data_IF_579201923443
#
_entry.id   IF_579201923443
#
_cell.length_a   1.000
_cell.length_b   1.000
_cell.length_c   1.000
_cell.angle_alpha   90.00
_cell.angle_beta   90.00
_cell.angle_gamma   90.00
#
_symmetry.space_group_name_H-M   'P 1'
#
loop_
_entity.id
_entity.type
_entity.pdbx_description
1 polymer ?
#
# COMPACT_ATOMS: atom_id res chain seq x y z
N UNK A 1 -8.07 34.08 24.55
CA UNK A 1 -6.33 33.85 24.14
C UNK A 1 -5.92 33.46 23.08
N UNK A 2 -4.84 34.38 22.61
CA UNK A 2 -4.11 33.64 21.18
C UNK A 2 -3.36 32.51 21.80
N UNK A 3 -4.12 31.79 20.77
CA UNK A 3 -3.03 30.18 21.32
C UNK A 3 -1.60 30.11 20.51
N UNK A 4 -1.01 29.86 21.92
CA UNK A 4 0.62 30.23 21.61
C UNK A 4 1.15 28.96 20.50
N UNK A 5 1.50 29.53 19.08
CA UNK A 5 2.45 28.70 18.03
C UNK A 5 3.37 27.80 18.55
N UNK A 6 3.36 26.68 18.85
CA UNK A 6 4.90 25.60 19.50
C UNK A 6 6.12 26.32 18.85
N UNK A 7 7.19 26.05 19.24
CA UNK A 7 8.38 26.17 18.42
C UNK A 7 9.00 25.05 18.22
N UNK A 8 10.25 24.81 17.08
CA UNK A 8 10.56 23.70 17.12
C UNK A 8 11.18 22.26 18.16
N UNK A 9 11.34 22.99 19.12
CA UNK A 9 11.80 22.27 19.93
C UNK A 9 10.82 21.59 20.98
N UNK A 10 9.81 22.29 21.33
CA UNK A 10 8.30 22.28 21.97
C UNK A 10 7.89 20.97 21.00
N UNK A 11 7.68 21.28 19.45
CA UNK A 11 7.08 20.30 18.93
C UNK A 11 7.42 19.13 18.67
N UNK A 12 8.99 19.04 18.65
CA UNK A 12 9.93 17.92 18.73
C UNK A 12 10.16 16.87 19.79
N UNK A 13 9.53 17.51 21.31
CA UNK A 13 9.52 16.86 22.65
C UNK A 13 8.41 16.36 22.52
N UNK A 14 6.59 17.11 21.54
CA UNK A 14 5.90 16.37 21.60
C UNK A 14 5.71 15.29 20.48
N UNK A 15 6.87 15.25 19.40
CA UNK A 15 6.86 13.72 18.24
C UNK A 15 7.77 13.40 18.69
N UNK A 16 8.23 12.68 20.00
CA UNK A 16 8.74 11.92 20.04
C UNK A 16 8.73 10.37 20.02
N UNK A 17 8.47 9.71 18.62
CA UNK A 17 7.72 8.71 18.24
C UNK A 17 9.43 7.99 17.74
N UNK A 18 9.28 7.28 18.72
CA UNK A 18 10.46 5.42 18.43
C UNK A 18 9.84 4.89 17.39
N UNK A 19 9.84 5.15 16.21
CA UNK A 19 9.45 4.14 15.27
C UNK A 19 10.68 2.80 14.83
N UNK A 20 10.54 1.70 15.43
CA UNK A 20 11.54 1.25 14.78
C UNK A 20 10.95 -0.04 13.70
N UNK A 21 11.84 0.80 12.83
CA UNK A 21 12.00 0.63 11.47
C UNK A 21 12.60 -0.47 10.69
N UNK A 22 13.42 -1.11 11.83
CA UNK A 22 14.61 -2.15 11.68
C UNK A 22 14.19 -3.32 11.77
N UNK A 23 13.83 -3.58 13.24
CA UNK A 23 13.11 -4.75 13.71
C UNK A 23 11.26 -4.65 13.88
N UNK A 24 11.12 -3.05 14.28
CA UNK A 24 9.06 -3.74 14.57
C UNK A 24 8.24 -3.53 13.29
N UNK A 25 7.34 -2.79 13.56
CA UNK A 25 6.34 -2.89 12.40
C UNK A 25 6.99 -2.67 11.16
N UNK A 26 6.65 -3.24 9.58
CA UNK A 26 7.30 -2.63 8.41
C UNK A 26 6.39 -1.12 7.74
N UNK A 27 6.92 -0.47 7.01
CA UNK A 27 6.17 0.39 6.82
C UNK A 27 7.44 0.98 4.99
N UNK A 28 6.65 1.78 4.26
CA UNK A 28 6.95 2.47 3.26
C UNK A 28 8.41 3.08 3.71
N UNK A 29 8.80 3.58 4.70
CA UNK A 29 10.21 4.09 4.75
C UNK A 29 10.89 3.76 5.41
N UNK A 30 10.92 2.14 5.40
CA UNK A 30 11.99 1.29 6.23
C UNK A 30 13.16 0.99 4.76
N UNK A 31 14.14 1.13 4.97
CA UNK A 31 15.84 0.81 4.36
C UNK A 31 16.17 -0.33 4.36
N UNK A 32 16.23 -1.17 5.79
CA UNK A 32 16.67 -2.15 6.28
C UNK A 32 15.67 -2.83 7.03
N UNK A 33 15.71 -3.89 7.03
CA UNK A 33 14.78 -4.75 7.92
C UNK A 33 15.86 -5.99 8.19
N UNK A 34 15.82 -5.71 9.38
CA UNK A 34 16.44 -7.10 10.55
C UNK A 34 16.30 -8.02 11.54
N UNK A 35 15.00 -7.86 11.61
CA UNK A 35 14.29 -8.96 12.52
C UNK A 35 15.04 -10.11 13.82
N UNK A 36 16.07 -8.65 14.09
CA UNK A 36 16.85 -8.88 15.22
C UNK A 36 18.00 -9.96 14.67
N UNK A 37 18.18 -9.77 13.57
CA UNK A 37 19.39 -10.30 12.98
C UNK A 37 20.54 -8.95 12.79
N UNK A 38 21.70 -9.31 12.37
CA UNK A 38 22.75 -8.31 12.21
C UNK A 38 22.77 -7.47 10.65
N UNK A 39 23.08 -6.45 10.41
CA UNK A 39 23.30 -5.92 9.29
C UNK A 39 23.97 -6.59 8.27
N UNK A 40 25.23 -7.45 8.58
CA UNK A 40 25.98 -8.64 8.09
C UNK A 40 24.87 -9.58 7.51
N UNK A 41 23.70 -9.99 7.93
CA UNK A 41 23.06 -11.42 7.62
C UNK A 41 21.88 -10.67 6.34
N UNK A 42 20.92 -9.33 6.16
CA UNK A 42 21.21 -8.45 5.45
C UNK A 42 21.68 -8.96 3.97
N UNK A 43 22.00 -10.21 3.27
CA UNK A 43 22.67 -10.06 2.59
C UNK A 43 21.89 -9.67 1.12
N UNK A 44 20.13 -10.11 1.34
CA UNK A 44 18.99 -9.23 0.24
C UNK A 44 19.12 -8.46 -0.21
N UNK A 45 18.93 -7.77 -0.95
CA UNK A 45 18.77 -6.22 -1.43
C UNK A 45 17.48 -5.95 -2.37
N UNK A 46 16.06 -5.63 -1.61
CA UNK A 46 15.38 -5.76 -2.48
C UNK A 46 15.08 -4.57 -2.99
N UNK A 47 14.73 -4.62 -4.12
CA UNK A 47 14.58 -3.02 -5.40
C UNK A 47 13.53 -2.96 -5.57
N UNK A 48 12.35 -1.95 -5.36
CA UNK A 48 10.98 -1.50 -5.38
C UNK A 48 10.77 -0.39 -5.65
N UNK A 49 9.36 0.10 -5.86
CA UNK A 49 8.97 1.53 -6.45
C UNK A 49 9.03 2.29 -4.63
N UNK A 50 9.58 3.28 -5.10
CA UNK A 50 9.60 4.82 -3.92
C UNK A 50 8.16 5.23 -3.45
N UNK A 51 6.85 4.99 -4.14
CA UNK A 51 6.26 5.03 -3.87
C UNK A 51 5.41 4.38 -2.92
N UNK A 52 5.53 2.78 -2.90
CA UNK A 52 5.26 2.01 -2.75
C UNK A 52 3.67 1.46 -3.18
N UNK A 53 3.87 1.85 -4.26
CA UNK A 53 2.56 1.23 -4.71
C UNK A 53 2.48 0.15 -6.28
N UNK A 54 3.29 -0.19 -6.91
CA UNK A 54 3.66 -1.07 -7.29
C UNK A 54 3.03 -2.48 -6.56
N UNK A 55 2.00 -3.32 -7.39
CA UNK A 55 1.39 -4.25 -6.67
C UNK A 55 2.66 -5.78 -6.76
N UNK A 56 3.27 -5.69 -7.86
CA UNK A 56 4.35 -6.61 -8.03
C UNK A 56 5.41 -6.41 -6.43
N UNK A 57 5.52 -5.31 -6.33
CA UNK A 57 6.77 -5.02 -5.35
C UNK A 57 5.86 -5.37 -4.55
N UNK A 58 4.75 -5.35 -3.91
CA UNK A 58 4.09 -5.47 -2.79
C UNK A 58 3.74 -6.71 -2.53
N UNK A 59 3.87 -7.87 -3.24
CA UNK A 59 3.62 -9.29 -3.44
C UNK A 59 5.13 -9.84 -2.75
N UNK A 60 6.42 -9.42 -3.02
CA UNK A 60 7.65 -9.54 -2.69
C UNK A 60 7.94 -9.04 -1.35
N UNK A 61 7.28 -7.92 -0.97
CA UNK A 61 7.47 -7.16 0.33
C UNK A 61 6.77 -8.04 1.19
N UNK A 62 5.81 -8.31 0.93
CA UNK A 62 4.86 -9.37 1.97
C UNK A 62 5.41 -10.28 2.27
N UNK A 63 6.02 -11.19 1.18
CA UNK A 63 6.83 -12.84 1.09
C UNK A 63 7.53 -12.42 2.18
N UNK A 64 8.83 -11.05 2.20
CA UNK A 64 10.30 -10.94 3.20
C UNK A 64 9.44 -10.97 3.90
N UNK A 65 8.62 -10.05 4.60
CA UNK A 65 8.49 -9.99 5.74
C UNK A 65 7.75 -10.75 6.41
N UNK A 66 6.78 -11.72 5.94
CA UNK A 66 6.12 -13.37 6.50
C UNK A 66 7.11 -13.61 6.76
N UNK A 67 8.03 -13.91 6.07
CA UNK A 67 9.36 -15.18 6.29
C UNK A 67 10.38 -14.37 7.15
N UNK A 68 10.36 -13.12 7.64
CA UNK A 68 11.38 -12.34 8.46
C UNK A 68 12.74 -12.92 7.97
N UNK A 69 12.66 -12.79 6.40
CA UNK A 69 13.99 -12.68 5.80
C UNK A 69 14.66 -11.43 6.08
N UNK A 70 16.07 -11.41 6.35
CA UNK A 70 16.49 -9.69 6.85
C UNK A 70 17.20 -8.75 5.50
N UNK A 71 17.01 -7.96 5.12
CA UNK A 71 16.83 -7.35 3.81
C UNK A 71 17.10 -6.23 3.90
N UNK A 72 18.06 -5.41 2.53
CA UNK A 72 17.83 -3.65 2.31
C UNK A 72 17.14 -3.70 0.97
N UNK A 73 16.81 -2.20 1.18
CA UNK A 73 15.52 -1.54 0.45
C UNK A 73 16.28 -0.61 -0.26
N UNK A 74 16.15 -0.39 -1.57
CA UNK A 74 16.31 0.57 -2.49
C UNK A 74 15.35 1.22 -3.18
N UNK A 75 15.01 2.07 -3.07
CA UNK A 75 13.64 2.48 -3.71
C UNK A 75 13.93 3.16 -4.77
N UNK A 76 13.52 2.87 -6.00
CA UNK A 76 13.33 3.53 -7.35
C UNK A 76 12.42 4.00 -7.72
N UNK A 77 12.20 4.88 -8.52
CA UNK A 77 11.49 5.74 -9.37
C UNK A 77 10.60 5.00 -10.31
N UNK A 78 9.25 4.78 -10.27
CA UNK A 78 8.39 4.59 -11.51
C UNK A 78 8.49 5.29 -12.40
N UNK A 79 8.16 4.83 -13.82
CA UNK A 79 7.93 5.65 -15.14
C UNK A 79 6.78 6.86 -14.93
N UNK A 80 5.83 6.75 -14.62
CA UNK A 80 4.85 7.66 -14.46
C UNK A 80 4.99 9.10 -13.14
N UNK A 81 6.33 8.79 -12.82
CA UNK A 81 6.73 9.87 -11.72
C UNK A 81 7.88 10.42 -11.70
N UNK A 82 8.81 9.92 -13.56
CA UNK A 82 10.06 10.49 -13.80
C UNK A 82 11.21 9.58 -14.04
N UNK A 83 12.25 10.01 -14.38
CA UNK A 83 13.20 8.87 -14.71
C UNK A 83 13.46 8.28 -13.90
N UNK A 84 13.65 6.99 -14.19
CA UNK A 84 14.37 6.05 -13.35
C UNK A 84 16.25 6.31 -13.46
N UNK A 85 16.35 5.65 -11.84
CA UNK A 85 18.15 5.96 -11.91
C UNK A 85 18.97 5.51 -12.84
N UNK A 86 19.55 5.95 -13.44
CA UNK A 86 20.66 5.58 -14.15
C UNK A 86 21.51 4.28 -14.13
N UNK A 87 21.93 4.52 -12.80
CA UNK A 87 22.63 3.03 -12.25
C UNK A 87 21.47 2.14 -12.14
N UNK A 88 20.84 2.53 -11.80
CA UNK A 88 19.35 1.16 -11.40
C UNK A 88 19.50 0.29 -12.85
N UNK A 89 19.46 1.26 -13.88
CA UNK A 89 19.26 0.61 -15.56
C UNK A 89 19.95 -0.20 -16.08
N UNK A 90 21.78 0.30 -15.82
CA UNK A 90 22.74 -0.55 -15.87
C UNK A 90 22.94 -1.41 -15.17
N UNK A 91 22.10 -1.96 -13.98
CA UNK A 91 22.53 -3.32 -13.23
C UNK A 91 21.10 -4.18 -13.50
N UNK A 92 19.53 -3.30 -13.68
CA UNK A 92 18.67 -4.48 -14.11
C UNK A 92 18.09 -3.86 -15.67
N UNK A 93 18.73 -4.18 -16.57
CA UNK A 93 18.58 -3.57 -18.25
C UNK A 93 17.09 -3.70 -18.53
N UNK A 94 16.06 -4.84 -17.86
CA UNK A 94 15.04 -3.80 -18.06
C UNK A 94 14.01 -3.17 -17.78
N UNK A 95 14.83 -2.30 -16.12
CA UNK A 95 14.09 -1.46 -15.96
C UNK A 95 12.89 -1.89 -15.27
N UNK A 96 12.66 -2.76 -14.98
CA UNK A 96 11.25 -3.87 -14.60
C UNK A 96 11.56 -3.55 -12.92
N UNK A 97 10.05 -3.40 -12.05
CA UNK A 97 10.30 -3.52 -10.82
C UNK A 97 9.28 -5.03 -10.41
N UNK A 98 9.20 -5.17 -9.24
CA UNK A 98 10.96 -5.79 -8.37
C UNK A 98 11.58 -5.99 -9.11
N UNK A 99 12.67 -6.15 -8.36
CA UNK A 99 14.05 -6.97 -8.74
C UNK A 99 14.44 -6.97 -7.20
N UNK A 100 15.47 -8.22 -7.34
CA UNK A 100 16.48 -8.52 -6.27
C UNK A 100 17.78 -8.93 -6.34
N UNK A 101 18.41 -8.66 -5.47
CA UNK A 101 20.23 -9.25 -5.68
C UNK A 101 20.33 -9.75 -4.39
N UNK A 102 20.70 -10.98 -4.51
CA UNK A 102 21.21 -12.24 -3.78
C UNK A 102 22.51 -12.81 -4.31
N UNK A 103 23.44 -12.85 -3.60
CA UNK A 103 24.84 -13.62 -3.94
C UNK A 103 25.40 -13.17 -4.74
N UNK A 104 25.12 -11.64 -5.63
CA UNK A 104 25.33 -11.55 -6.86
C UNK A 104 24.63 -11.51 -8.18
N UNK A 105 23.44 -12.60 -7.81
CA UNK A 105 22.61 -12.47 -8.98
C UNK A 105 21.62 -11.13 -8.84
N UNK A 106 20.93 -11.29 -10.05
CA UNK A 106 19.91 -10.32 -10.05
C UNK A 106 19.16 -10.91 -10.55
N UNK A 107 17.81 -10.52 -9.90
CA UNK A 107 16.51 -11.35 -10.19
C UNK A 107 15.01 -10.09 -10.36
N UNK A 108 14.62 -10.49 -12.28
CA UNK A 108 13.45 -9.50 -11.80
C UNK A 108 12.15 -10.72 -12.10
N UNK A 109 10.55 -10.25 -12.41
CA UNK A 109 9.59 -10.84 -12.30
C UNK A 109 9.25 -11.69 -10.99
N UNK A 110 7.95 -11.21 -10.00
CA UNK A 110 8.06 -11.29 -9.24
C UNK A 110 7.58 -12.91 -8.92
N UNK A 111 6.85 -13.40 -9.89
CA UNK A 111 7.03 -15.16 -9.48
C UNK A 111 7.85 -16.20 -9.61
N UNK A 112 8.87 -15.03 -10.46
CA UNK A 112 10.27 -16.14 -10.39
C UNK A 112 11.10 -15.67 -8.97
N UNK A 113 11.19 -14.94 -8.35
CA UNK A 113 11.69 -13.94 -7.28
C UNK A 113 10.93 -14.83 -5.95
N UNK A 114 9.80 -14.94 -5.80
CA UNK A 114 9.23 -15.92 -4.93
C UNK A 114 9.51 -17.65 -5.28
N UNK A 115 9.76 -17.97 -6.44
CA UNK A 115 10.22 -19.46 -6.68
C UNK A 115 12.06 -19.43 -6.22
N UNK A 116 12.70 -18.49 -6.98
CA UNK A 116 13.91 -18.53 -6.14
C UNK A 116 13.80 -18.32 -4.49
N UNK A 117 12.87 -17.79 -3.83
CA UNK A 117 13.15 -17.07 -2.62
C UNK A 117 12.41 -18.56 -1.90
N UNK A 118 11.74 -19.50 -2.44
CA UNK A 118 10.91 -20.39 -1.79
C UNK A 118 12.26 -21.63 -2.41
N UNK A 119 13.45 -21.66 -3.00
CA UNK A 119 14.20 -22.85 -3.18
C UNK A 119 15.45 -22.52 -1.65
N UNK A 120 15.54 -21.01 -1.52
CA UNK A 120 16.80 -20.05 -0.83
C UNK A 120 16.50 -20.19 1.25
N UNK A 121 14.78 -20.01 1.20
CA UNK A 121 14.13 -20.07 2.26
C UNK A 121 13.09 -20.82 2.60
N UNK A 122 12.86 -22.01 2.08
CA UNK A 122 11.47 -22.63 1.82
C UNK A 122 10.35 -21.69 1.73
N UNK A 123 9.37 -22.62 1.12
CA UNK A 123 7.77 -21.94 1.00
C UNK A 123 7.26 -21.33 2.11
N UNK A 124 6.43 -20.14 1.87
CA UNK A 124 5.62 -19.19 2.60
C UNK A 124 4.06 -20.34 2.23
N UNK A 125 3.67 -21.44 3.16
CA UNK A 125 2.79 -22.40 2.50
C UNK A 125 2.82 -23.56 1.72
N UNK A 126 2.03 -23.22 0.44
CA UNK A 126 2.30 -23.63 -1.06
C UNK A 126 3.12 -23.15 -1.90
N UNK A 127 4.07 -23.61 -2.15
CA UNK A 127 5.16 -23.38 -3.55
C UNK A 127 4.34 -22.98 -4.53
N UNK A 128 4.88 -21.73 -5.27
CA UNK A 128 4.55 -20.53 -6.08
C UNK A 128 3.85 -21.24 -7.47
N UNK A 129 4.63 -22.59 -7.84
CA UNK A 129 4.36 -23.13 -8.91
C UNK A 129 3.66 -24.82 -8.72
N UNK A 130 3.49 -24.78 -7.16
CA UNK A 130 2.60 -26.10 -7.20
C UNK A 130 1.76 -26.62 -8.07
N UNK A 131 0.90 -27.47 -8.25
CA UNK A 131 -0.37 -27.58 -8.49
C UNK A 131 -1.50 -27.10 -7.74
N UNK A 132 -1.65 -27.14 -6.84
CA UNK A 132 -2.66 -26.15 -5.76
C UNK A 132 -2.82 -25.02 -6.41
N UNK A 133 -1.98 -24.12 -6.44
CA UNK A 133 -1.56 -22.69 -6.65
C UNK A 133 -1.88 -22.11 -8.14
N UNK A 134 -1.52 -23.01 -8.97
CA UNK A 134 -2.41 -23.00 -10.34
C UNK A 134 -3.72 -22.46 -10.59
N UNK A 135 -5.05 -23.46 -9.78
CA UNK A 135 -5.97 -23.08 -9.94
C UNK A 135 -6.21 -21.20 -9.79
N UNK A 136 -5.51 -20.99 -8.49
CA UNK A 136 -5.96 -19.87 -7.35
C UNK A 136 -5.18 -18.58 -8.34
N UNK A 137 -3.92 -19.00 -9.24
CA UNK A 137 -3.28 -18.16 -10.18
C UNK A 137 -4.27 -17.74 -11.49
N UNK A 138 -5.02 -18.92 -11.84
CA UNK A 138 -5.80 -19.53 -13.51
C UNK A 138 -7.05 -17.70 -12.54
N UNK A 139 -7.73 -17.90 -11.44
CA UNK A 139 -8.63 -16.74 -11.21
C UNK A 139 -8.09 -15.50 -10.78
N UNK A 140 -7.15 -15.59 -10.07
CA UNK A 140 -6.48 -14.23 -9.78
C UNK A 140 -6.24 -13.58 -11.15
N UNK A 141 -5.76 -14.30 -12.03
CA UNK A 141 -5.46 -13.76 -13.86
C UNK A 141 -6.99 -13.40 -14.54
N UNK A 142 -8.00 -13.78 -14.41
CA UNK A 142 -8.91 -14.06 -14.64
C UNK A 142 -9.66 -12.85 -14.00
N UNK A 143 -9.90 -12.47 -13.09
CA UNK A 143 -9.85 -10.95 -12.12
C UNK A 143 -8.98 -10.16 -12.01
N UNK A 144 -7.53 -10.21 -12.48
CA UNK A 144 -7.03 -9.17 -12.86
C UNK A 144 -7.40 -8.47 -14.46
N UNK A 145 -7.63 -9.46 -15.14
CA UNK A 145 -7.87 -9.54 -16.53
C UNK A 145 -9.21 -8.39 -17.46
N UNK A 146 -10.40 -9.30 -16.18
CA UNK A 146 -11.64 -8.92 -16.04
C UNK A 146 -11.64 -7.18 -15.34
N UNK A 147 -10.74 -7.04 -14.29
CA UNK A 147 -10.78 -5.62 -13.52
C UNK A 147 -10.37 -4.64 -14.58
N UNK A 148 -9.36 -4.87 -15.35
CA UNK A 148 -8.58 -4.11 -16.34
C UNK A 148 -9.45 -3.29 -17.48
N UNK A 149 -10.46 -4.63 -18.04
CA UNK A 149 -11.18 -4.66 -19.07
C UNK A 149 -12.60 -3.67 -18.79
N UNK A 150 -12.96 -3.32 -17.32
CA UNK A 150 -13.73 -3.15 -17.02
C UNK A 150 -13.47 -1.61 -16.43
N UNK A 151 -12.35 -1.13 -15.77
CA UNK A 151 -12.13 0.04 -15.31
C UNK A 151 -11.26 0.61 -16.61
N UNK A 152 -10.79 0.12 -17.77
CA UNK A 152 -9.24 0.97 -18.02
C UNK A 152 -9.73 0.65 -19.93
N UNK A 153 -10.62 0.37 -20.12
CA UNK A 153 -10.99 0.62 -21.61
C UNK A 153 -12.64 1.18 -21.32
N UNK A 154 -12.55 2.05 -22.74
CA UNK A 154 -13.84 3.07 -22.71
C UNK A 154 -15.21 1.94 -23.19
N UNK A 155 -16.09 2.57 -22.71
CA UNK A 155 -17.38 1.97 -23.22
C UNK A 155 -18.55 2.94 -24.20
N UNK A 156 -17.91 2.27 -25.67
CA UNK A 156 -18.46 3.10 -26.51
C UNK A 156 -19.92 3.02 -26.48
N UNK A 157 -20.78 1.88 -26.11
CA UNK A 157 -21.97 1.65 -25.71
C UNK A 157 -22.49 1.08 -24.28
N UNK A 158 -23.40 1.85 -23.61
CA UNK A 158 -23.93 1.30 -22.35
C UNK A 158 -24.07 -0.10 -22.31
N UNK A 159 -24.44 -1.37 -23.19
CA UNK A 159 -24.50 -2.58 -22.81
C UNK A 159 -23.10 -3.03 -22.92
N UNK A 160 -22.16 -2.73 -23.04
CA UNK A 160 -20.82 -2.98 -22.92
C UNK A 160 -20.10 -3.03 -21.73
N UNK A 161 -21.25 -2.01 -20.80
CA UNK A 161 -20.85 -1.71 -19.24
C UNK A 161 -20.90 -2.56 -18.48
N UNK A 162 -22.33 -3.30 -18.73
CA UNK A 162 -23.09 -3.91 -18.08
C UNK A 162 -22.62 -5.66 -18.51
N UNK A 163 -21.93 -5.67 -19.64
CA UNK A 163 -21.01 -7.56 -19.37
C UNK A 163 -20.02 -7.36 -19.15
N UNK A 164 -18.60 -5.83 -18.95
CA UNK A 164 -17.44 -6.37 -18.49
C UNK A 164 -17.90 -6.33 -17.04
N UNK A 165 -19.12 -5.64 -16.17
CA UNK A 165 -19.48 -5.77 -15.12
C UNK A 165 -19.54 -7.24 -14.72
N UNK A 166 -20.60 -7.96 -15.28
CA UNK A 166 -20.78 -9.33 -15.46
C UNK A 166 -19.81 -9.99 -14.84
N UNK A 167 -18.85 -9.76 -16.29
CA UNK A 167 -17.81 -10.96 -15.96
C UNK A 167 -17.11 -10.86 -14.88
N UNK A 168 -16.56 -9.62 -14.56
CA UNK A 168 -16.02 -9.46 -13.14
C UNK A 168 -16.29 -10.17 -12.23
N UNK A 169 -18.17 -9.80 -12.01
CA UNK A 169 -18.46 -10.77 -10.77
C UNK A 169 -18.45 -11.82 -11.12
N UNK A 170 -18.42 -12.43 -12.39
CA UNK A 170 -18.48 -13.98 -12.20
C UNK A 170 -16.64 -14.37 -11.53
N UNK A 171 -16.12 -13.58 -12.29
CA UNK A 171 -14.40 -14.02 -11.47
C UNK A 171 -14.38 -13.97 -9.91
N UNK A 172 -14.61 -12.97 -9.51
CA UNK A 172 -14.97 -12.44 -8.01
C UNK A 172 -15.56 -13.70 -7.44
N UNK A 173 -16.91 -14.13 -8.44
CA UNK A 173 -17.34 -15.26 -7.65
C UNK A 173 -16.65 -16.44 -7.43
N UNK A 174 -15.83 -16.86 -8.03
CA UNK A 174 -14.95 -18.02 -8.41
C UNK A 174 -14.11 -17.81 -6.72
N UNK A 175 -13.23 -16.49 -6.59
CA UNK A 175 -13.08 -16.50 -5.18
C UNK A 175 -13.77 -16.87 -4.10
N UNK A 176 -14.95 -15.46 -4.51
CA UNK A 176 -15.71 -15.87 -3.01
C UNK A 176 -15.84 -17.67 -2.69
N UNK A 177 -16.14 -18.18 -3.76
CA UNK A 177 -16.59 -19.28 -3.26
C UNK A 177 -15.37 -20.41 -2.71
N UNK A 178 -14.23 -20.21 -3.01
CA UNK A 178 -12.83 -20.59 -2.44
C UNK A 178 -12.89 -20.22 -1.19
N UNK A 179 -12.94 -19.04 -1.22
CA UNK A 179 -13.17 -18.28 0.31
C UNK A 179 -14.30 -18.64 1.32
N UNK A 180 -15.20 -19.12 0.93
CA UNK A 180 -16.83 -19.52 1.10
C UNK A 180 -16.02 -21.56 2.43
N UNK A 181 -15.23 -22.15 1.19
CA UNK A 181 -15.24 -23.32 1.17
C UNK A 181 -13.63 -23.22 2.10
N UNK A 182 -12.85 -22.23 2.78
CA UNK A 182 -11.79 -22.27 3.58
C UNK A 182 -12.18 -22.27 4.98
N UNK A 183 -11.62 -23.46 5.70
CA UNK A 183 -11.85 -23.31 7.31
C UNK A 183 -11.29 -22.20 7.86
N UNK A 184 -10.61 -21.47 7.44
CA UNK A 184 -9.63 -20.59 8.22
C UNK A 184 -9.91 -19.36 7.46
N UNK A 185 -10.69 -19.19 6.44
CA UNK A 185 -10.80 -17.96 5.52
C UNK A 185 -9.80 -17.07 5.06
N UNK A 186 -8.65 -18.08 4.90
CA UNK A 186 -6.83 -17.52 4.18
C UNK A 186 -7.37 -19.39 2.77
N UNK A 187 -6.97 -18.55 1.86
CA UNK A 187 -6.77 -19.63 0.64
C UNK A 187 -5.47 -20.68 0.90
N UNK A 188 -4.26 -20.09 1.42
CA UNK A 188 -3.31 -20.73 1.85
C UNK A 188 -2.74 -21.03 3.38
N UNK A 189 -3.55 -20.93 4.36
CA UNK A 189 -2.88 -20.93 5.41
C UNK A 189 -1.40 -21.24 5.68
N UNK A 190 -0.96 -20.38 7.08
CA UNK A 190 -0.35 -21.14 7.47
C UNK A 190 -0.05 -20.87 8.84
N UNK A 191 0.43 -21.82 10.19
CA UNK A 191 0.18 -22.05 11.30
C UNK A 191 1.42 -21.91 11.60
N UNK A 192 1.88 -20.47 12.09
CA UNK A 192 2.77 -20.36 13.30
C UNK A 192 3.62 -21.28 14.19
N UNK A 193 2.00 -20.82 15.00
CA UNK A 193 1.55 -21.91 16.36
C UNK A 193 0.20 -22.23 16.15
N UNK A 194 -0.13 -23.01 16.72
CA UNK A 194 -1.74 -23.40 17.37
C UNK A 194 -2.44 -21.87 17.21
N UNK A 195 -2.37 -20.78 17.89
CA UNK A 195 -3.26 -20.20 17.31
C UNK A 195 -2.77 -18.32 16.80
N UNK A 196 -1.92 -18.55 16.04
CA UNK A 196 -1.34 -17.71 14.74
C UNK A 196 -1.49 -18.27 13.57
N UNK A 197 -2.45 -17.85 13.00
CA UNK A 197 -3.21 -18.23 11.89
C UNK A 197 -2.08 -16.88 10.39
N UNK A 198 -1.50 -17.16 9.40
CA UNK A 198 -1.05 -16.28 8.88
C UNK A 198 -1.43 -16.53 7.17
N UNK A 199 -1.85 -15.89 6.16
CA UNK A 199 -1.58 -15.44 4.80
C UNK A 199 -0.35 -16.51 4.13
N UNK A 200 -0.29 -17.62 3.33
CA UNK A 200 0.94 -17.80 2.62
C UNK A 200 0.71 -17.05 1.41
N UNK A 201 1.62 -18.12 -0.06
CA UNK A 201 1.62 -17.34 -0.99
C UNK A 201 0.61 -17.16 -1.59
N UNK A 202 -0.51 -18.32 -1.35
CA UNK A 202 -1.66 -18.28 -2.27
C UNK A 202 -2.60 -16.98 -2.02
N UNK A 203 -2.86 -16.23 -0.49
CA UNK A 203 -3.40 -15.32 -0.39
C UNK A 203 -2.29 -14.33 -1.10
N UNK A 204 -1.41 -14.19 -0.86
CA UNK A 204 -0.24 -13.09 -1.40
C UNK A 204 -0.48 -12.86 -2.59
N UNK A 205 -0.76 -13.88 -3.32
CA UNK A 205 -0.80 -13.68 -4.99
C UNK A 205 -2.01 -12.40 -5.33
N UNK A 206 -3.39 -12.71 -4.17
CA UNK A 206 -3.68 -11.90 -4.47
C UNK A 206 -4.17 -10.60 -3.78
N UNK A 207 -3.12 -10.18 -2.82
CA UNK A 207 -3.44 -9.04 -2.29
C UNK A 207 -3.38 -8.10 -2.78
N UNK A 208 -2.11 -7.71 -3.53
CA UNK A 208 -1.97 -6.53 -4.30
C UNK A 208 -3.17 -5.97 -5.37
N UNK A 209 -3.65 -6.97 -5.86
CA UNK A 209 -4.48 -6.89 -6.91
C UNK A 209 -5.91 -6.88 -6.33
N UNK A 210 -6.55 -7.16 -5.24
CA UNK A 210 -7.85 -6.94 -4.85
C UNK A 210 -7.86 -5.58 -3.84
N UNK A 211 -6.65 -5.63 -3.41
CA UNK A 211 -6.46 -3.81 -2.80
C UNK A 211 -6.82 -2.49 -3.84
N UNK A 212 -5.94 -2.82 -5.01
CA UNK A 212 -6.02 -1.80 -5.84
C UNK A 212 -7.72 -1.81 -6.88
N UNK A 213 -7.96 -3.41 -6.24
CA UNK A 213 -9.35 -3.33 -7.44
C UNK A 213 -10.62 -2.57 -6.10
N UNK A 214 -10.24 -3.21 -5.03
CA UNK A 214 -11.30 -2.49 -4.39
C UNK A 214 -11.19 -0.77 -4.02
N UNK A 215 -9.93 -0.35 -3.92
CA UNK A 215 -10.52 1.14 -4.13
C UNK A 215 -10.88 1.69 -5.43
N UNK A 216 -10.35 1.34 -6.29
CA UNK A 216 -10.42 1.78 -7.93
C UNK A 216 -11.61 2.05 -8.61
N UNK A 217 -12.47 0.31 -8.59
CA UNK A 217 -13.93 0.00 -8.46
C UNK A 217 -14.79 1.10 -7.19
N UNK A 218 -14.59 1.18 -6.56
CA UNK A 218 -15.50 2.44 -5.30
C UNK A 218 -15.02 3.90 -5.96
N UNK A 219 -13.86 4.11 -6.50
CA UNK A 219 -13.50 5.72 -7.04
C UNK A 219 -14.43 5.47 -8.52
N UNK A 220 -13.91 5.08 -9.25
CA UNK A 220 -14.40 4.88 -10.73
C UNK A 220 -15.89 4.45 -10.70
N UNK A 221 -15.91 3.28 -10.39
CA UNK A 221 -17.23 2.43 -10.93
C UNK A 221 -18.58 2.63 -9.80
N UNK A 222 -17.99 2.93 -8.51
CA UNK A 222 -19.09 2.44 -7.65
C UNK A 222 -19.41 1.60 -7.23
N UNK A 223 -18.54 0.66 -7.37
CA UNK A 223 -18.95 -0.95 -7.34
C UNK A 223 -18.00 -1.26 -5.95
N UNK A 224 -18.27 -1.60 -4.97
CA UNK A 224 -17.62 -1.86 -3.46
C UNK A 224 -17.67 -3.44 -3.50
N UNK A 225 -16.58 -4.00 -3.49
CA UNK A 225 -15.92 -5.33 -3.38
C UNK A 225 -16.38 -6.20 -2.26
N UNK A 226 -16.54 -5.54 -1.04
CA UNK A 226 -16.53 -5.68 0.53
C UNK A 226 -18.09 -5.79 0.52
N UNK A 227 -19.10 -5.12 0.03
CA UNK A 227 -20.34 -4.97 0.29
C UNK A 227 -21.07 -6.11 -0.81
N UNK A 228 -20.19 -6.06 -1.80
CA UNK A 228 -20.72 -7.44 -2.73
C UNK A 228 -20.65 -8.76 -2.70
N UNK A 229 -19.39 -9.43 -2.21
CA UNK A 229 -18.54 -10.06 -1.27
C UNK A 229 -18.13 -10.44 -0.06
N UNK A 230 -19.20 -11.30 1.06
CA UNK A 230 -19.09 -11.20 2.26
C UNK A 230 -17.38 -12.41 2.70
N UNK A 231 -17.17 -12.84 1.82
CA UNK A 231 -16.12 -13.81 1.88
C UNK A 231 -14.73 -13.13 1.74
N UNK A 232 -14.61 -12.45 1.18
CA UNK A 232 -13.76 -11.42 0.56
C UNK A 232 -13.32 -10.40 1.52
N UNK A 233 -14.60 -10.10 2.15
CA UNK A 233 -14.83 -9.24 2.81
C UNK A 233 -14.08 -9.69 4.03
N UNK A 234 -14.57 -10.29 4.86
CA UNK A 234 -13.93 -11.46 5.53
C UNK A 234 -12.45 -11.56 5.92
N UNK A 235 -11.64 -12.11 4.73
CA UNK A 235 -10.76 -11.69 4.08
C UNK A 235 -10.24 -11.10 4.19
N UNK A 236 -10.56 -9.96 3.80
CA UNK A 236 -9.73 -8.62 3.88
C UNK A 236 -9.41 -8.19 5.43
N UNK A 237 -10.87 -8.56 6.53
CA UNK A 237 -10.64 -8.21 8.02
C UNK A 237 -9.47 -9.25 8.35
N UNK A 238 -9.47 -10.27 8.06
CA UNK A 238 -8.21 -10.93 8.40
C UNK A 238 -6.78 -10.45 8.34
N UNK A 239 -7.24 -9.94 7.10
CA UNK A 239 -5.28 -9.58 6.80
C UNK A 239 -5.10 -7.99 7.08
N UNK A 240 -6.38 -7.34 7.60
CA UNK A 240 -6.08 -5.98 8.52
C UNK A 240 -5.78 -6.23 9.98
N UNK A 241 -6.02 -7.33 10.26
CA UNK A 241 -5.29 -8.42 11.94
C UNK A 241 -4.20 -8.33 11.84
N UNK A 242 -3.12 -8.76 10.74
CA UNK A 242 -1.59 -8.45 10.24
C UNK A 242 -0.76 -7.48 9.72
N UNK A 243 -0.15 -7.51 11.09
CA UNK A 243 0.96 -6.19 11.20
C UNK A 243 1.56 -6.10 10.05
N UNK A 244 1.50 -7.41 9.16
CA UNK A 244 3.02 -7.14 8.19
C UNK A 244 1.87 -6.72 7.45
N UNK A 245 0.60 -7.12 6.67
CA UNK A 245 -0.70 -6.40 5.50
C UNK A 245 -0.57 -4.56 5.78
N UNK A 246 -0.93 -4.54 7.52
CA UNK A 246 -1.16 -3.14 7.55
C UNK A 246 -0.04 -2.26 7.37
N UNK A 247 1.61 -3.33 7.45
CA UNK A 247 2.60 -2.11 7.26
C UNK A 247 2.79 -2.01 5.31
N UNK A 248 2.15 -2.81 4.46
CA UNK A 248 2.25 -2.79 3.22
C UNK A 248 1.51 -2.34 2.49
N UNK A 249 0.63 -2.10 3.12
CA UNK A 249 -0.85 -1.85 2.65
C UNK A 249 -0.83 -0.44 2.24
N UNK A 250 -1.35 0.19 0.93
CA UNK A 250 -1.62 1.65 0.14
C UNK A 250 -3.19 1.78 0.88
N UNK A 251 -3.00 3.41 0.81
CA UNK A 251 -4.20 4.36 0.86
C UNK A 251 -5.08 4.55 -0.40
N UNK A 252 -6.41 4.50 0.11
CA UNK A 252 -7.32 4.81 -1.56
C UNK A 252 -6.93 5.97 -2.29
N UNK A 253 -6.73 6.67 -1.88
CA UNK A 253 -6.29 8.11 -2.66
C UNK A 253 -5.56 7.74 -3.47
N UNK A 254 -4.46 7.43 -2.69
CA UNK A 254 -3.05 6.87 -3.74
C UNK A 254 -3.38 5.57 -4.96
N UNK A 255 -4.08 4.60 -4.65
CA UNK A 255 -4.62 3.59 -5.50
C UNK A 255 -5.54 4.07 -6.17
N UNK A 256 -6.29 5.10 -5.91
CA UNK A 256 -7.11 5.75 -6.92
C UNK A 256 -6.35 6.26 -8.13
N UNK A 257 -5.54 7.23 -7.51
CA UNK A 257 -4.89 8.38 -8.46
C UNK A 257 -3.89 7.99 -8.95
N UNK A 258 -3.20 6.97 -8.51
CA UNK A 258 -2.07 6.53 -9.13
C UNK A 258 -2.24 5.64 -10.42
N UNK A 259 -3.10 4.98 -10.63
CA UNK A 259 -3.64 3.89 -11.57
C UNK A 259 -3.88 4.40 -12.51
N UNK A 260 -4.26 5.70 -12.67
CA UNK A 260 -4.83 5.78 -14.47
C UNK A 260 -3.10 6.62 -15.40
N UNK A 261 -2.03 7.08 -14.28
CA UNK A 261 -0.46 7.03 -15.40
C UNK A 261 -0.25 6.01 -15.60
N UNK A 262 -0.68 4.67 -14.59
CA UNK A 262 -0.07 3.35 -14.79
C UNK A 262 -0.55 2.59 -15.97
N UNK A 263 -1.86 2.64 -15.87
CA UNK A 263 -2.69 2.05 -17.08
C UNK A 263 -3.34 2.87 -18.29
N UNK A 264 -3.12 3.77 -18.07
CA UNK A 264 -3.13 4.42 -19.73
C UNK A 264 -4.66 5.05 -19.53
N UNK A 265 -5.13 4.80 -18.36
CA UNK A 265 -6.72 5.79 -17.89
C UNK A 265 -7.26 5.09 -17.37
N UNK A 266 -8.34 5.65 -16.52
CA UNK A 266 -9.42 4.85 -16.19
C UNK A 266 -11.01 5.66 -16.33
N UNK A 267 -12.00 5.01 -16.32
CA UNK A 267 -13.13 5.15 -17.21
C UNK A 267 -14.13 5.51 -15.94
N UNK A 268 -14.87 6.75 -15.18
CA UNK A 268 -16.04 7.14 -14.70
C UNK A 268 -17.22 6.55 -15.07
N UNK A 269 -18.10 5.92 -14.08
CA UNK A 269 -19.41 6.15 -14.29
C UNK A 269 -20.45 6.41 -13.87
N UNK A 270 -20.07 7.68 -13.38
CA UNK A 270 -21.08 9.13 -13.02
C UNK A 270 -22.11 8.21 -12.54
N UNK A 271 -22.29 7.36 -11.35
CA UNK A 271 -23.17 7.28 -10.82
C UNK A 271 -23.75 7.37 -9.04
N UNK A 272 -24.56 7.86 -8.57
CA UNK A 272 -24.62 8.31 -7.33
C UNK A 272 -23.40 7.44 -6.35
N UNK A 273 -23.72 6.01 -6.03
CA UNK A 273 -22.46 5.57 -5.04
C UNK A 273 -20.91 6.13 -5.86
N UNK A 274 -20.90 5.96 -7.22
CA UNK A 274 -19.38 6.29 -7.40
C UNK A 274 -19.04 7.94 -7.28
N UNK A 275 -20.03 8.73 -7.06
CA UNK A 275 -19.87 10.24 -6.78
C UNK A 275 -19.42 10.46 -5.26
N UNK A 276 -20.71 9.64 -4.65
CA UNK A 276 -20.01 9.68 -3.15
C UNK A 276 -18.57 8.80 -3.01
N UNK A 277 -18.46 7.59 -3.08
CA UNK A 277 -17.01 6.82 -2.99
C UNK A 277 -16.19 7.88 -3.25
N UNK A 278 -15.97 8.29 -4.56
CA UNK A 278 -14.85 9.05 -5.48
C UNK A 278 -14.95 10.82 -4.16
N UNK A 279 -16.05 10.81 -3.52
CA UNK A 279 -15.69 12.17 -3.04
C UNK A 279 -15.50 11.54 -1.45
N UNK A 280 -15.45 10.94 -0.82
CA UNK A 280 -14.95 10.33 0.60
C UNK A 280 -13.23 10.19 0.36
N UNK A 281 -13.22 9.45 -0.54
CA UNK A 281 -11.43 9.38 -1.29
C UNK A 281 -10.90 10.06 -1.37
N UNK A 282 -11.45 11.15 -1.93
CA UNK A 282 -10.76 12.43 -2.23
C UNK A 282 -10.34 13.44 -0.82
N UNK A 283 -11.25 13.84 0.09
CA UNK A 283 -11.14 14.00 1.50
C UNK A 283 -10.77 13.63 2.32
N UNK A 284 -10.00 12.09 1.71
CA UNK A 284 -8.92 11.04 2.61
C UNK A 284 -9.76 10.50 3.72
N UNK A 285 -11.36 9.88 3.60
CA UNK A 285 -11.90 9.03 4.66
C UNK A 285 -12.06 8.05 4.24
N UNK A 286 -11.11 7.79 2.87
CA UNK A 286 -11.33 6.19 2.37
C UNK A 286 -12.45 5.69 1.82
N UNK A 287 -13.22 4.61 2.29
CA UNK A 287 -14.62 3.88 1.65
C UNK A 287 -15.72 4.26 2.80
N UNK A 288 -15.43 5.39 3.87
CA UNK A 288 -16.18 5.82 5.13
C UNK A 288 -16.24 5.22 6.18
N UNK A 289 -17.61 4.85 6.74
CA UNK A 289 -17.52 3.40 8.06
C UNK A 289 -18.04 1.96 7.30
N UNK A 290 -17.36 2.02 6.54
CA UNK A 290 -17.09 0.75 6.44
C UNK A 290 -16.24 0.27 7.66
N UNK A 291 -16.75 -0.44 8.24
CA UNK A 291 -16.23 -0.81 9.55
C UNK A 291 -14.77 -1.40 9.76
N UNK A 292 -13.85 -0.37 9.45
CA UNK A 292 -12.29 -0.59 9.99
C UNK A 292 -12.52 -0.61 11.44
N UNK A 293 -12.58 -1.49 11.74
CA UNK A 293 -12.91 -2.21 13.13
C UNK A 293 -11.80 -1.98 13.95
N UNK A 294 -12.40 -0.61 14.85
CA UNK A 294 -11.60 0.01 15.48
C UNK A 294 -10.92 -0.10 16.54
N UNK A 295 -10.75 -1.24 16.61
CA UNK A 295 -9.35 -1.68 17.17
C UNK A 295 -8.15 -1.58 17.10
N UNK A 296 -7.98 -0.10 16.35
CA UNK A 296 -7.01 0.81 16.68
C UNK A 296 -7.05 1.90 17.33
N UNK A 297 -6.94 1.09 18.61
CA UNK A 297 -6.58 2.24 19.92
C UNK A 297 -5.14 3.14 19.49
N UNK A 298 -5.17 3.12 18.58
CA UNK A 298 -3.90 4.52 18.07
C UNK A 298 -4.50 5.84 18.69
N UNK A 299 -3.86 6.65 19.57
CA UNK A 299 -4.44 7.50 20.26
C UNK A 299 -4.05 8.53 18.92
N UNK A 300 -4.86 9.48 18.51
CA UNK A 300 -4.73 10.73 17.25
C UNK A 300 -3.57 11.11 17.63
N UNK A 301 -2.94 11.32 18.91
CA UNK A 301 -1.57 11.22 18.80
C UNK A 301 0.03 11.24 18.46
N UNK A 302 -0.48 9.47 18.00
CA UNK A 302 0.60 8.98 17.67
C UNK A 302 0.66 9.42 16.07
N UNK A 303 -0.62 10.00 15.61
CA UNK A 303 -0.34 10.18 13.68
C UNK A 303 0.25 11.56 13.61
N UNK A 304 -0.45 12.56 14.58
CA UNK A 304 0.35 13.68 15.04
C UNK A 304 1.71 12.99 14.98
N UNK A 305 2.18 12.98 16.08
CA UNK A 305 3.75 12.47 16.37
C UNK A 305 4.15 12.50 15.42
N UNK A 306 3.95 11.20 14.03
CA UNK A 306 4.44 10.50 13.19
C UNK A 306 4.58 11.97 12.39
N UNK A 307 3.63 12.38 12.44
CA UNK A 307 3.66 13.58 10.71
C UNK A 307 4.51 14.85 11.43
N UNK A 308 4.41 15.04 12.54
CA UNK A 308 5.55 16.15 13.55
C UNK A 308 7.09 15.88 12.58
N UNK A 309 7.31 14.33 13.64
CA UNK A 309 8.80 13.88 13.39
C UNK A 309 9.06 14.27 11.96
N UNK A 310 8.58 13.75 10.89
CA UNK A 310 8.67 13.73 9.63
C UNK A 310 8.92 15.22 9.29
N UNK A 311 8.32 15.98 9.20
CA UNK A 311 8.42 17.64 8.82
C UNK A 311 9.33 18.32 9.53
N UNK A 312 9.85 17.83 10.75
CA UNK A 312 10.93 17.95 11.38
C UNK A 312 12.02 17.71 10.90
N UNK A 313 12.27 16.39 10.36
CA UNK A 313 13.57 15.60 9.76
C UNK A 313 13.79 16.36 8.17
N UNK A 314 12.78 17.37 7.79
CA UNK A 314 12.95 17.79 6.21
C UNK A 314 12.79 18.70 6.54
N UNK A 315 12.49 20.07 7.57
CA UNK A 315 12.00 21.20 7.54
C UNK A 315 12.89 22.13 7.16
N UNK A 316 14.41 22.12 6.64
CA UNK A 316 15.16 22.68 5.73
C UNK A 316 14.89 22.58 4.36
N UNK A 317 14.82 21.72 4.23
CA UNK A 317 14.02 21.23 2.63
C UNK A 317 13.07 21.77 1.95
N UNK A 318 11.75 21.34 2.91
CA UNK A 318 10.64 22.03 3.15
C UNK A 318 10.63 23.74 3.14
N UNK A 319 10.90 24.47 3.75
CA UNK A 319 11.40 25.80 3.37
C UNK A 319 12.15 26.25 2.57
N UNK A 320 13.15 25.73 1.96
CA UNK A 320 14.06 26.40 0.97
C UNK A 320 13.40 25.89 -0.48
N UNK A 321 12.82 25.07 -0.49
CA UNK A 321 11.73 24.46 -1.59
C UNK A 321 10.89 25.34 -2.24
N UNK A 322 10.32 26.05 -0.34
CA UNK A 322 9.21 26.81 -1.43
C UNK A 322 9.52 28.38 -1.93
N UNK A 323 9.08 28.65 -2.61
CA UNK A 323 9.14 30.07 -3.76
C UNK A 323 8.69 31.04 -2.61
N UNK A 324 8.09 30.82 -1.45
CA UNK A 324 7.23 32.01 -0.61
C UNK A 324 8.50 32.27 0.55
N UNK A 325 8.57 33.50 1.26
CA UNK A 325 9.41 34.08 1.99
C UNK A 325 9.68 32.83 3.25
N UNK A 326 10.74 32.64 3.63
CA UNK A 326 11.31 31.40 4.46
C UNK A 326 10.80 31.87 5.77
N UNK A 327 11.08 32.81 6.46
CA UNK A 327 10.35 32.85 8.01
C UNK A 327 8.43 32.41 8.03
N UNK A 328 7.69 33.00 6.70
CA UNK A 328 6.42 32.88 6.72
C UNK A 328 5.64 31.29 6.49
N UNK A 329 6.86 30.78 5.68
CA UNK A 329 6.65 28.98 5.78
C UNK A 329 7.14 27.92 7.17
N UNK A 330 7.99 29.13 7.47
CA UNK A 330 8.51 28.49 8.71
C UNK A 330 7.50 28.73 10.14
N UNK A 331 6.89 29.80 10.36
CA UNK A 331 5.86 30.17 10.58
C UNK A 331 4.51 28.87 10.37
N UNK A 332 3.85 29.15 9.14
CA UNK A 332 2.80 28.52 8.67
C UNK A 332 3.53 27.50 8.77
N UNK A 333 4.40 26.42 9.00
CA UNK A 333 4.45 24.73 9.50
C UNK A 333 4.73 24.34 10.85
N UNK A 334 4.74 25.41 11.63
CA UNK A 334 4.66 25.57 13.11
C UNK A 334 3.33 25.58 13.42
N UNK A 335 2.72 26.35 12.65
CA UNK A 335 0.83 26.78 12.97
C UNK A 335 0.37 25.32 12.66
N UNK A 336 0.80 24.34 11.28
CA UNK A 336 -0.05 23.95 11.27
C UNK A 336 0.17 22.15 12.05
N UNK A 337 1.31 22.50 12.87
CA UNK A 337 1.64 21.25 13.32
C UNK A 337 1.40 21.44 14.70
N UNK A 338 1.13 22.54 15.12
CA UNK A 338 0.58 22.81 16.33
C UNK A 338 -1.03 22.88 16.21
N UNK A 339 -1.37 22.97 15.36
CA UNK A 339 -2.87 22.76 15.08
C UNK A 339 -2.96 21.20 15.45
N UNK A 340 -2.76 20.12 15.01
CA UNK A 340 -2.51 18.72 15.45
C UNK A 340 -2.34 18.47 16.57
N UNK A 341 -1.49 19.02 17.58
CA UNK A 341 -1.60 18.26 18.98
C UNK A 341 -2.60 19.66 19.47
N UNK A 342 -3.41 20.82 19.78
CA UNK A 342 -4.19 21.34 20.24
C UNK A 342 -5.71 21.26 19.46
N UNK A 343 -5.53 21.24 18.19
CA UNK A 343 -7.36 21.17 17.43
C UNK A 343 -7.10 22.87 17.28
N UNK A 344 -6.70 23.61 18.02
CA UNK A 344 -6.83 25.27 17.86
C UNK A 344 -6.39 25.84 16.87
N UNK A 345 -7.06 26.86 15.80
CA UNK A 345 -6.55 27.31 14.54
C UNK A 345 -5.45 28.70 14.98
N UNK A 346 -4.25 28.83 15.31
CA UNK A 346 -4.03 30.15 15.17
C UNK A 346 -4.00 31.07 13.87
N UNK A 347 -4.63 31.79 13.82
CA UNK A 347 -4.76 32.93 12.56
C UNK A 347 -3.16 33.65 12.75
N UNK A 348 -2.85 33.41 11.45
CA UNK A 348 -1.63 33.96 11.28
C UNK A 348 -1.74 35.32 10.13
N UNK A 349 -1.84 35.91 11.10
CA UNK A 349 -2.51 37.66 10.45
C UNK A 349 -1.02 37.91 9.21
N UNK A 350 -1.65 37.21 8.29
CA UNK A 350 -0.45 37.81 7.11
C UNK A 350 -1.12 38.12 5.94
N UNK A 351 -1.15 38.96 5.15
CA UNK A 351 -1.65 39.00 3.83
C UNK A 351 -1.21 38.54 2.47
N UNK A 352 -0.34 37.24 3.08
CA UNK A 352 0.35 36.08 2.42
C UNK A 352 -0.50 34.91 2.07
N UNK A 353 -1.88 34.57 2.78
CA UNK A 353 -2.32 33.27 2.59
C UNK A 353 -2.77 33.13 1.10
N UNK A 354 -1.94 32.68 0.17
CA UNK A 354 -2.60 32.01 -1.02
C UNK A 354 -2.43 30.50 -1.04
#
# INVERSE_FOLDING_TARGET
MKTKIYSWEELGNLSTFDFDRINGKTNSYSDIRLFNHTEKEAELTFYRDRHAWCPYCQKIWLWLELKKIPYKIKKINMFCYGKKEAWYLQKVNSGKLPAIELKGNILTESDLIIDFLEKEYGSLGSPIFSIKLAEIRKIEREIFRAWCDWLCRENFIFKNNSIKKTKLKQALKNLEDLLANSSTGFLDPIFENTNNLKPGTGDIIFIPYLERLNASLCYYKGFSLREEFPNINKWFTLLENQSTYLGTQGDFHTHSHDLPPQMGGCYKDENPKQIYYSHLINIGEGLGNLEINNNFNNNFNDFSSIATSRVIKHKHNIIQSNPCDNDLIDLGLRSALTYLFTGEINKVNDSCAV
#
